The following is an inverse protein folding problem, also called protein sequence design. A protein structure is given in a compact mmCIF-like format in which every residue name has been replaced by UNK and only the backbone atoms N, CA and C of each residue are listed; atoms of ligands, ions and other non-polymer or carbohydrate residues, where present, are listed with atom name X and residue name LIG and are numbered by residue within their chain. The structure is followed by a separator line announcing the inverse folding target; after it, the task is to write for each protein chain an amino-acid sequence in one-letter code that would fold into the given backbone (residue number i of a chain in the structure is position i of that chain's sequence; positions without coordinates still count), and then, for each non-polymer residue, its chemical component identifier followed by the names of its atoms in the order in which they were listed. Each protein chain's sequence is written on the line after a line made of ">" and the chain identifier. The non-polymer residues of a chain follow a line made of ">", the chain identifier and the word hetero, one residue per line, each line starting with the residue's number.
data_IF_716074576403
#
_entry.id   IF_716074576403
#
_cell.length_a   1.000
_cell.length_b   1.000
_cell.length_c   1.000
_cell.angle_alpha   90.00
_cell.angle_beta   90.00
_cell.angle_gamma   90.00
#
_symmetry.space_group_name_H-M   'P 1'
#
loop_
_entity.id
_entity.type
_entity.pdbx_description
1 polymer ?
#
# COMPACT_ATOMS: atom_id res chain seq x y z
N UNK A 1 12.09 16.11 8.71
CA UNK A 1 11.66 15.43 7.25
C UNK A 1 12.32 13.84 8.41
N UNK A 2 11.70 12.91 8.49
CA UNK A 2 11.76 12.01 9.21
C UNK A 2 12.28 11.04 7.63
N UNK A 3 13.58 10.60 8.64
CA UNK A 3 15.01 10.10 7.31
C UNK A 3 14.32 8.29 6.96
N UNK A 4 14.04 7.77 5.90
CA UNK A 4 13.73 6.63 6.13
C UNK A 4 15.12 5.61 5.18
N UNK A 5 15.58 5.07 5.84
CA UNK A 5 17.25 4.14 5.84
C UNK A 5 16.97 2.69 4.81
N UNK A 6 17.47 2.31 4.20
CA UNK A 6 17.99 0.54 3.98
C UNK A 6 17.32 -0.24 4.80
N UNK A 7 18.04 -0.18 5.82
CA UNK A 7 18.52 -0.62 7.39
C UNK A 7 16.68 -0.92 8.02
N UNK A 8 15.97 0.80 7.67
CA UNK A 8 14.23 0.80 8.61
C UNK A 8 13.76 0.17 7.43
N UNK A 9 13.78 0.09 6.30
CA UNK A 9 13.05 -0.84 5.34
C UNK A 9 13.37 -2.53 5.59
N UNK A 10 14.68 -2.95 5.45
CA UNK A 10 14.79 -4.24 6.40
C UNK A 10 14.21 -5.27 7.80
N UNK A 11 13.89 -4.08 8.27
CA UNK A 11 13.61 -4.38 10.19
C UNK A 11 12.39 -3.94 9.51
N UNK A 12 11.59 -3.28 8.90
CA UNK A 12 9.74 -3.12 9.20
C UNK A 12 9.38 -4.50 8.01
N UNK A 13 10.25 -4.86 7.41
CA UNK A 13 9.76 -6.23 6.63
C UNK A 13 9.71 -7.27 7.19
N UNK A 14 10.83 -7.46 7.84
CA UNK A 14 10.83 -8.68 9.41
C UNK A 14 10.15 -8.76 10.02
N UNK A 15 9.35 -7.54 10.48
CA UNK A 15 8.49 -6.99 11.24
C UNK A 15 7.11 -7.68 11.02
N UNK A 16 6.93 -7.27 9.77
CA UNK A 16 5.62 -7.51 9.27
C UNK A 16 5.44 -9.29 9.00
N UNK A 17 6.39 -9.55 8.43
CA UNK A 17 6.51 -11.05 8.34
C UNK A 17 6.48 -11.82 9.40
N UNK A 18 6.97 -11.34 10.46
CA UNK A 18 6.29 -11.84 11.90
C UNK A 18 4.56 -11.84 12.78
N UNK A 19 4.35 -10.79 11.84
CA UNK A 19 2.45 -10.82 12.44
C UNK A 19 1.14 -11.21 11.20
N UNK A 20 0.57 -11.52 12.04
CA UNK A 20 -0.55 -12.58 11.09
C UNK A 20 -1.07 -11.89 10.23
N UNK A 21 -1.42 -10.53 10.04
CA UNK A 21 -1.93 -9.51 8.96
C UNK A 21 -0.63 -9.54 7.97
N UNK A 22 0.80 -9.89 8.28
CA UNK A 22 2.15 -9.76 6.90
C UNK A 22 1.91 -8.01 6.90
N UNK A 23 1.42 -7.28 7.76
CA UNK A 23 2.51 -5.46 7.31
C UNK A 23 2.59 -5.34 8.56
N UNK A 24 3.10 -4.54 8.75
CA UNK A 24 3.39 -3.38 9.60
C UNK A 24 3.61 -1.55 9.11
N UNK A 25 3.53 -1.32 10.09
CA UNK A 25 3.63 0.43 9.45
C UNK A 25 4.25 1.43 10.65
N UNK A 26 4.73 2.84 10.03
CA UNK A 26 5.35 3.77 10.37
C UNK A 26 4.95 4.98 10.44
N UNK A 27 4.28 5.82 11.14
CA UNK A 27 3.91 7.07 11.14
C UNK A 27 4.90 7.90 10.57
N UNK A 28 4.77 8.83 9.66
CA UNK A 28 5.60 9.82 9.67
C UNK A 28 5.47 11.25 9.78
N UNK A 29 4.28 11.53 10.14
CA UNK A 29 3.50 13.01 10.98
C UNK A 29 3.64 12.93 12.24
N UNK A 30 3.22 13.83 12.62
CA UNK A 30 3.17 14.65 14.30
C UNK A 30 2.18 14.15 15.08
N UNK A 31 0.72 14.69 14.44
CA UNK A 31 -0.43 14.56 14.72
C UNK A 31 -1.73 13.80 13.80
N UNK A 32 -2.32 13.47 14.34
CA UNK A 32 -3.35 13.31 13.79
C UNK A 32 -3.87 14.12 12.82
N UNK A 33 -4.21 15.47 13.49
CA UNK A 33 -4.90 16.80 12.72
C UNK A 33 -4.15 17.43 11.26
N UNK A 34 -2.35 16.87 11.16
CA UNK A 34 -1.44 17.31 10.31
C UNK A 34 -2.37 16.99 8.87
N UNK A 35 -2.30 18.36 8.27
CA UNK A 35 -3.31 18.08 6.81
C UNK A 35 -2.38 17.06 5.84
N UNK A 36 -1.41 16.20 6.25
CA UNK A 36 -0.64 14.80 5.16
C UNK A 36 -0.70 14.10 6.29
N UNK A 37 -1.18 13.19 6.57
CA UNK A 37 -1.10 12.10 6.51
C UNK A 37 -0.22 10.83 6.45
N UNK A 38 1.43 11.25 6.63
CA UNK A 38 2.57 10.33 6.05
C UNK A 38 2.64 9.09 6.68
N UNK A 39 2.70 8.08 5.85
CA UNK A 39 3.19 6.78 6.62
C UNK A 39 3.63 5.80 5.90
N UNK A 40 4.90 5.21 6.15
CA UNK A 40 5.39 3.82 5.55
C UNK A 40 4.78 2.49 6.00
N UNK A 41 4.64 1.71 4.65
CA UNK A 41 3.85 0.52 5.20
C UNK A 41 4.46 -0.70 4.74
N UNK A 42 5.36 -1.60 5.49
CA UNK A 42 5.70 -2.58 4.83
C UNK A 42 5.13 -3.72 4.27
N UNK A 43 4.74 -4.76 3.69
CA UNK A 43 4.09 -5.17 2.90
C UNK A 43 4.27 -7.07 2.60
N UNK A 44 4.45 -8.04 3.43
CA UNK A 44 5.12 -9.27 2.51
C UNK A 44 3.99 -10.27 1.74
N UNK A 45 4.33 -10.49 1.01
CA UNK A 45 3.70 -11.34 0.14
C UNK A 45 2.36 -12.11 0.64
N UNK A 46 0.96 -11.88 0.42
CA UNK A 46 -0.29 -12.47 1.01
C UNK A 46 -0.49 -11.67 1.77
N UNK A 47 -0.28 -10.03 1.86
CA UNK A 47 -0.60 -9.38 2.54
C UNK A 47 -1.89 -8.21 2.11
N UNK A 48 -3.16 -8.19 2.96
CA UNK A 48 -4.39 -8.03 2.48
C UNK A 48 -4.94 -6.67 2.95
N UNK A 49 -5.21 -5.56 2.35
CA UNK A 49 -5.62 -4.04 3.35
C UNK A 49 -7.15 -4.22 2.64
N UNK A 50 -7.99 -4.37 3.08
CA UNK A 50 -9.49 -4.52 2.55
C UNK A 50 -9.85 -3.57 1.89
N UNK A 51 -10.69 -3.23 0.62
CA UNK A 51 -11.46 -2.34 0.09
C UNK A 51 -11.93 -0.97 1.18
N UNK A 52 -11.46 -0.12 0.84
CA UNK A 52 -11.74 1.01 1.69
C UNK A 52 -12.02 2.17 0.35
N UNK A 53 -12.34 3.34 1.14
CA UNK A 53 -12.18 4.69 0.63
C UNK A 53 -12.13 6.01 1.18
N UNK A 54 -12.04 6.92 0.86
CA UNK A 54 -11.82 8.31 1.59
C UNK A 54 -12.71 9.29 1.44
N UNK A 55 -13.71 9.88 1.89
CA UNK A 55 -14.87 10.61 1.35
C UNK A 55 -14.34 11.81 1.00
N UNK A 56 -13.27 12.47 2.10
CA UNK A 56 -12.83 13.90 1.93
C UNK A 56 -11.03 14.22 1.61
N UNK A 57 -10.52 13.25 1.63
CA UNK A 57 -8.89 13.17 1.15
C UNK A 57 -8.92 12.09 0.37
N UNK A 58 -7.54 12.73 -0.64
CA UNK A 58 -6.88 11.29 -1.75
C UNK A 58 -6.11 10.87 -0.79
N UNK A 59 -5.31 9.75 -1.48
CA UNK A 59 -4.03 9.13 -1.71
C UNK A 59 -3.07 9.02 -2.12
N UNK A 60 -1.61 8.86 -1.53
CA UNK A 60 -0.41 8.88 -3.16
C UNK A 60 0.13 7.45 -2.46
N UNK A 61 0.05 6.12 -3.56
CA UNK A 61 0.56 5.01 -3.19
C UNK A 61 2.02 5.29 -3.70
N UNK A 62 3.07 4.83 -3.01
CA UNK A 62 4.18 4.81 -4.05
C UNK A 62 4.92 3.77 -3.25
N UNK A 63 5.71 2.88 -4.27
CA UNK A 63 6.68 1.78 -3.79
C UNK A 63 8.00 2.03 -3.07
N UNK A 64 8.48 1.92 -2.21
CA UNK A 64 9.72 2.28 -2.26
C UNK A 64 10.83 1.23 -2.06
N UNK A 65 10.04 -0.01 -2.01
CA UNK A 65 10.85 -1.45 -2.03
C UNK A 65 9.73 -2.47 -2.53
N UNK A 66 10.33 -3.04 -3.79
CA UNK A 66 8.98 -4.02 -4.43
C UNK A 66 8.16 -3.84 -4.79
N UNK A 67 7.03 -4.41 -5.30
CA UNK A 67 6.20 -4.35 -6.02
C UNK A 67 4.52 -4.62 -4.81
N UNK A 68 3.70 -4.16 -5.32
CA UNK A 68 2.08 -4.44 -5.06
C UNK A 68 1.27 -4.33 -5.63
N UNK A 69 -0.29 -5.07 -5.63
CA UNK A 69 -1.42 -4.74 -6.44
C UNK A 69 -2.43 -3.86 -5.73
N UNK A 70 -3.02 -2.46 -6.60
CA UNK A 70 -4.08 -2.09 -5.93
C UNK A 70 -5.36 -2.25 -7.17
N UNK A 71 -5.99 -2.42 -6.64
CA UNK A 71 -7.58 -2.91 -7.04
C UNK A 71 -8.74 -1.46 -6.60
N UNK A 72 -9.20 -0.91 -7.95
CA UNK A 72 -10.32 -0.11 -7.70
C UNK A 72 -11.35 -0.60 -8.17
N UNK A 73 -13.00 -0.52 -7.24
CA UNK A 73 -13.70 -0.93 -7.56
C UNK A 73 -15.05 0.22 -7.66
N UNK A 74 -15.98 -0.35 -8.52
CA UNK A 74 -16.97 0.81 -8.73
C UNK A 74 -17.81 0.43 -7.07
N UNK A 75 -19.46 1.18 -7.34
CA UNK A 75 -20.26 1.21 -6.32
C UNK A 75 -20.71 -0.19 -5.98
N UNK A 76 -21.11 -1.38 -6.94
CA UNK A 76 -21.05 -2.51 -6.99
C UNK A 76 -20.52 -3.29 -6.35
N UNK A 77 -19.00 -3.39 -6.44
CA UNK A 77 -17.90 -3.92 -6.20
C UNK A 77 -16.90 -4.92 -6.42
N UNK A 78 -17.78 -4.09 -8.19
CA UNK A 78 -16.86 -4.93 -9.44
C UNK A 78 -15.81 -3.98 -10.11
N UNK A 79 -14.87 -4.55 -10.08
CA UNK A 79 -13.10 -4.57 -10.44
C UNK A 79 -12.89 -3.67 -11.67
N UNK A 80 -12.75 -1.89 -11.55
CA UNK A 80 -13.00 -1.11 -12.53
C UNK A 80 -11.43 -1.12 -13.10
N UNK A 81 -10.31 -1.62 -12.24
CA UNK A 81 -9.23 -0.84 -12.16
C UNK A 81 -8.04 -1.87 -11.62
N UNK A 82 -7.01 -2.94 -12.50
CA UNK A 82 -6.16 -3.20 -11.42
C UNK A 82 -4.64 -2.25 -12.11
N UNK A 83 -3.79 -2.49 -11.06
CA UNK A 83 -2.64 -1.43 -11.03
C UNK A 83 -1.54 -2.31 -10.24
N UNK A 84 -0.28 -3.26 -10.79
CA UNK A 84 0.68 -3.68 -10.45
C UNK A 84 1.53 -2.15 -9.93
N UNK A 85 2.21 -1.72 -8.97
CA UNK A 85 3.31 -0.52 -8.30
C UNK A 85 4.34 -0.88 -8.34
N UNK A 86 5.52 -0.94 -8.86
CA UNK A 86 6.69 -1.23 -8.65
C UNK A 86 7.49 0.11 -8.79
N UNK A 87 7.77 1.06 -9.70
CA UNK A 87 8.63 1.85 -10.19
C UNK A 87 7.95 3.38 -10.40
N UNK A 88 6.69 3.12 -10.21
CA UNK A 88 5.46 4.31 -10.34
C UNK A 88 4.49 4.60 -9.63
N UNK A 89 4.42 5.73 -8.85
CA UNK A 89 3.40 5.98 -7.88
C UNK A 89 1.73 6.36 -8.55
N UNK A 90 0.77 5.85 -8.07
CA UNK A 90 -0.24 6.00 -7.97
C UNK A 90 -1.31 7.42 -7.30
N UNK A 91 -2.18 8.04 -7.53
CA UNK A 91 -2.99 8.53 -6.70
C UNK A 91 -4.42 7.98 -6.60
N UNK A 92 -5.13 7.78 -5.40
CA UNK A 92 -6.20 7.27 -5.45
C UNK A 92 -7.33 8.70 -5.31
N UNK A 93 -8.31 9.37 -6.05
CA UNK A 93 -9.13 10.10 -5.55
C UNK A 93 -9.98 10.13 -4.86
N UNK A 94 -10.32 11.61 -3.94
CA UNK A 94 -11.65 10.94 -2.78
C UNK A 94 -12.73 10.06 -3.29
N UNK A 95 -13.47 9.64 -2.26
CA UNK A 95 -13.99 8.48 -2.59
C UNK A 95 -13.99 6.98 -3.16
N UNK A 96 -12.78 7.02 -3.95
CA UNK A 96 -12.66 5.84 -4.62
C UNK A 96 -12.46 4.78 -4.07
N UNK A 97 -13.34 3.77 -3.97
CA UNK A 97 -13.09 2.10 -3.37
C UNK A 97 -12.15 1.55 -4.40
N UNK A 98 -10.88 1.16 -3.05
CA UNK A 98 -9.68 0.72 -3.90
C UNK A 98 -9.36 -0.47 -2.62
N UNK A 99 -8.47 -1.41 -2.92
CA UNK A 99 -7.63 -2.20 -1.95
C UNK A 99 -6.03 -2.46 -2.20
N UNK A 100 -5.23 -2.81 -1.28
CA UNK A 100 -3.74 -2.39 -1.48
C UNK A 100 -3.43 -4.53 -1.58
N UNK A 101 -2.96 -5.06 -1.76
CA UNK A 101 -2.23 -6.35 -1.49
C UNK A 101 -0.92 -6.16 -2.06
N UNK A 102 -0.18 -7.38 -1.59
CA UNK A 102 1.34 -7.94 -1.75
C UNK A 102 1.32 -8.71 -2.46
N UNK A 103 2.29 -7.68 -3.68
CA UNK A 103 2.27 -8.85 -5.20
C UNK A 103 2.82 -9.94 -4.79
N UNK A 104 2.02 -11.36 -5.12
CA UNK A 104 2.56 -12.38 -5.03
C UNK A 104 3.76 -12.54 -6.61
N UNK A 105 5.05 -12.95 -6.64
CA UNK A 105 5.54 -13.24 -7.56
C UNK A 105 5.06 -14.68 -8.03
N UNK A 106 4.18 -15.28 -9.41
CA UNK A 106 3.75 -16.09 -9.85
C UNK A 106 5.30 -16.63 -10.70
N UNK A 107 6.06 -17.37 -10.47
CA UNK A 107 7.23 -17.83 -11.36
C UNK A 107 6.40 -18.33 -12.35
N UNK A 108 6.67 -17.88 -13.64
CA UNK A 108 6.13 -18.37 -15.04
C UNK A 108 5.08 -17.32 -15.43
N UNK A 109 4.58 -16.51 -14.90
CA UNK A 109 3.39 -15.75 -15.50
C UNK A 109 3.20 -14.11 -15.81
N UNK A 110 4.16 -13.83 -16.98
CA UNK A 110 3.66 -12.55 -17.00
C UNK A 110 2.27 -11.84 -17.36
N UNK A 111 1.22 -12.47 -16.36
CA UNK A 111 -0.05 -11.59 -16.18
C UNK A 111 -0.10 -10.92 -15.28
N UNK A 112 -0.26 -10.05 -15.12
CA UNK A 112 -0.58 -8.44 -13.94
C UNK A 112 -1.48 -7.59 -15.32
#
# INVERSE_FOLDING_TARGET
>A
MKLITVADLNAMSEQAAQLPRLRSHRTLHDALADPVQRLAIAMEPGTYIRPHRHPHTWELLMPLRGRFVVLQFDNGGTVTRRTLLERRKQSIGNACWHLACGAVSRRGRRDF
#
